data_IF_060132776763
#
_entry.id   IF_060132776763
#
_cell.length_a   1.000
_cell.length_b   1.000
_cell.length_c   1.000
_cell.angle_alpha   90.00
_cell.angle_beta   90.00
_cell.angle_gamma   90.00
#
_symmetry.space_group_name_H-M   'P 1'
#
loop_
_entity.id
_entity.type
_entity.pdbx_description
1 polymer ?
#
# COMPACT_ATOMS: atom_id res chain seq x y z
N UNK A 1 10.25 21.04 15.40
CA UNK A 1 8.73 20.59 15.45
C UNK A 1 8.13 19.51 15.53
N UNK A 2 8.57 18.62 15.18
CA UNK A 2 8.68 16.89 14.73
C UNK A 2 8.65 16.65 16.69
N UNK A 3 10.00 16.65 17.08
CA UNK A 3 9.52 16.33 18.32
C UNK A 3 8.42 16.79 19.62
N UNK A 4 8.29 18.19 19.07
CA UNK A 4 6.79 18.19 20.12
C UNK A 4 5.47 18.04 19.50
N UNK A 5 5.28 17.50 18.22
CA UNK A 5 4.17 16.69 18.23
C UNK A 5 4.21 15.54 19.07
N UNK A 6 5.13 14.69 18.84
CA UNK A 6 5.47 13.45 19.85
C UNK A 6 5.16 13.65 21.14
N UNK A 7 5.20 14.91 21.63
CA UNK A 7 5.34 15.36 23.05
C UNK A 7 6.73 14.54 24.11
N UNK A 8 7.78 14.74 23.46
CA UNK A 8 9.27 14.08 24.19
C UNK A 8 10.20 15.55 24.43
N UNK A 9 10.39 15.72 25.61
CA UNK A 9 11.63 16.25 26.03
C UNK A 9 12.57 16.75 25.28
N UNK A 10 13.46 17.62 24.92
CA UNK A 10 14.90 17.82 24.01
C UNK A 10 15.96 16.80 25.10
N UNK A 11 15.98 16.60 26.06
CA UNK A 11 16.98 15.38 26.61
C UNK A 11 16.68 14.42 26.15
N UNK A 12 15.35 13.63 26.74
CA UNK A 12 15.24 12.28 26.03
C UNK A 12 15.20 12.38 24.82
N UNK A 13 14.86 12.84 23.80
CA UNK A 13 15.47 12.77 22.25
C UNK A 13 16.80 13.05 21.98
N UNK A 14 17.93 13.73 22.76
CA UNK A 14 18.91 13.94 22.91
C UNK A 14 19.51 12.81 22.60
N UNK A 15 19.32 11.78 24.43
CA UNK A 15 19.32 10.47 24.87
C UNK A 15 19.09 9.47 23.61
N UNK A 16 17.97 9.55 23.13
CA UNK A 16 17.28 8.34 22.21
C UNK A 16 18.01 8.52 20.75
N UNK A 17 18.56 9.36 20.32
CA UNK A 17 19.40 9.69 19.15
C UNK A 17 20.72 9.47 19.59
N UNK A 18 21.20 9.40 21.00
CA UNK A 18 22.58 9.33 20.95
C UNK A 18 23.37 10.31 20.68
N UNK A 19 22.82 11.61 21.25
CA UNK A 19 23.62 13.06 21.33
C UNK A 19 24.01 13.82 21.86
N UNK A 20 24.74 14.86 22.06
CA UNK A 20 24.37 15.94 23.56
C UNK A 20 23.12 16.81 23.15
N UNK A 21 22.18 16.98 24.02
CA UNK A 21 21.49 18.09 24.08
C UNK A 21 21.92 19.48 23.58
N UNK A 22 22.88 20.15 23.66
CA UNK A 22 23.53 21.03 22.55
C UNK A 22 23.38 20.80 21.26
N UNK A 23 23.61 19.75 20.84
CA UNK A 23 23.84 19.07 19.79
C UNK A 23 22.65 19.06 18.89
N UNK A 24 21.70 18.47 19.81
CA UNK A 24 19.90 18.62 19.29
C UNK A 24 19.64 20.09 19.01
N UNK A 25 19.89 20.83 19.95
CA UNK A 25 19.33 21.80 20.70
C UNK A 25 20.09 22.93 19.11
N UNK A 26 21.08 23.16 18.78
CA UNK A 26 22.05 23.19 17.58
C UNK A 26 20.93 22.96 16.42
N UNK A 27 20.70 21.74 15.49
CA UNK A 27 19.92 20.82 14.53
C UNK A 27 18.51 21.33 14.92
N UNK A 28 17.49 22.10 16.01
CA UNK A 28 16.40 22.10 15.74
C UNK A 28 16.28 24.08 15.43
N UNK A 29 17.68 24.45 16.27
CA UNK A 29 17.74 26.00 15.77
C UNK A 29 18.51 26.31 14.69
N UNK A 30 18.67 25.41 13.47
CA UNK A 30 19.01 25.77 12.36
C UNK A 30 20.61 26.47 12.33
N UNK A 31 21.20 26.12 13.33
CA UNK A 31 22.69 26.47 13.89
C UNK A 31 23.50 25.70 12.92
N UNK A 32 23.26 24.47 13.27
CA UNK A 32 23.77 22.98 12.59
C UNK A 32 23.02 22.35 11.52
N UNK A 33 23.73 21.74 10.53
CA UNK A 33 23.01 20.47 9.98
C UNK A 33 23.32 19.15 10.37
N UNK A 34 22.54 18.55 10.74
CA UNK A 34 22.39 17.31 11.11
C UNK A 34 23.02 16.40 9.89
N UNK A 35 23.74 15.23 10.12
CA UNK A 35 24.31 14.13 9.30
C UNK A 35 22.71 13.62 8.68
N UNK A 36 23.01 12.54 7.63
CA UNK A 36 22.03 12.22 6.97
C UNK A 36 21.40 10.80 7.76
N UNK A 37 22.79 10.26 8.22
CA UNK A 37 22.32 9.05 9.19
C UNK A 37 21.89 10.01 10.85
N UNK A 38 22.01 10.88 11.22
CA UNK A 38 21.39 11.49 12.25
C UNK A 38 19.57 12.12 11.41
N UNK A 39 19.77 12.39 10.69
CA UNK A 39 18.09 13.10 9.71
C UNK A 39 17.22 11.67 9.99
N UNK A 40 17.98 10.30 9.60
CA UNK A 40 17.05 8.58 9.01
C UNK A 40 16.63 9.10 10.60
N UNK A 41 17.28 8.69 11.49
CA UNK A 41 17.41 8.47 12.79
C UNK A 41 16.27 9.44 14.08
N UNK A 42 16.18 10.47 13.26
CA UNK A 42 15.24 11.23 13.80
C UNK A 42 14.15 11.29 13.20
N UNK A 43 13.68 10.96 11.70
CA UNK A 43 12.49 10.55 11.08
C UNK A 43 11.54 9.32 12.01
N UNK A 44 12.95 7.79 12.19
CA UNK A 44 11.91 6.87 12.59
C UNK A 44 12.04 7.36 13.90
N UNK A 45 12.27 7.78 15.11
CA UNK A 45 12.18 8.52 16.35
C UNK A 45 10.72 9.15 16.42
N UNK A 46 11.07 10.27 15.42
CA UNK A 46 9.70 11.08 14.83
C UNK A 46 8.49 10.54 14.67
N UNK A 47 8.59 9.19 13.53
CA UNK A 47 7.33 8.83 12.67
C UNK A 47 6.96 9.84 11.67
N UNK A 48 8.00 10.41 11.05
CA UNK A 48 7.63 11.55 10.05
C UNK A 48 8.89 11.21 9.05
N UNK A 49 8.25 11.69 7.94
CA UNK A 49 9.01 11.87 7.10
C UNK A 49 10.22 12.77 7.35
N UNK A 50 11.95 12.56 6.30
CA UNK A 50 12.85 13.17 6.37
C UNK A 50 12.45 14.74 5.72
N UNK A 51 11.41 14.94 4.46
CA UNK A 51 11.22 16.07 3.93
C UNK A 51 10.24 17.19 4.72
N UNK A 52 9.71 16.31 5.90
CA UNK A 52 8.67 17.19 6.84
C UNK A 52 9.85 17.55 7.96
N UNK A 53 11.22 16.82 8.40
CA UNK A 53 11.78 17.52 9.23
C UNK A 53 13.10 18.58 8.22
N UNK A 54 13.08 18.09 6.85
CA UNK A 54 13.65 19.15 6.06
C UNK A 54 12.84 20.62 6.28
N UNK A 55 11.76 20.44 6.52
CA UNK A 55 10.43 21.83 6.20
C UNK A 55 10.11 21.86 4.84
N UNK A 56 9.95 20.60 3.96
CA UNK A 56 9.68 21.00 2.64
C UNK A 56 8.51 20.56 2.43
N UNK A 57 7.48 21.34 1.45
CA UNK A 57 5.95 21.49 1.62
C UNK A 57 5.95 19.67 0.95
N UNK A 58 4.83 19.64 1.67
CA UNK A 58 4.18 18.05 1.11
C UNK A 58 3.88 17.98 -0.73
N UNK A 59 3.81 19.02 -0.56
CA UNK A 59 3.70 19.23 -2.32
C UNK A 59 4.67 18.61 -3.43
N UNK A 60 6.22 18.63 -2.64
CA UNK A 60 7.18 18.33 -3.35
C UNK A 60 7.02 16.73 -3.40
N UNK A 61 6.14 16.20 -2.85
CA UNK A 61 5.53 14.64 -3.62
C UNK A 61 4.93 14.59 -5.34
N UNK A 62 5.67 14.75 -5.79
CA UNK A 62 5.65 14.81 -7.19
C UNK A 62 4.43 13.43 -7.94
N UNK A 63 4.11 12.80 -6.81
CA UNK A 63 3.23 11.99 -6.65
C UNK A 63 1.41 12.02 -6.33
N UNK A 64 1.39 13.31 -5.60
CA UNK A 64 0.44 13.78 -5.28
C UNK A 64 -0.49 14.09 -6.94
N UNK A 65 -0.03 14.51 -7.83
CA UNK A 65 -0.64 14.42 -9.09
C UNK A 65 -1.07 13.27 -9.90
N UNK A 66 -0.37 12.17 -9.40
CA UNK A 66 -1.13 10.79 -9.61
C UNK A 66 -2.30 10.08 -9.14
N UNK A 67 -2.81 10.70 -7.93
CA UNK A 67 -3.71 10.60 -7.32
C UNK A 67 -5.02 11.16 -7.61
N UNK A 68 -4.65 12.35 -8.36
CA UNK A 68 -5.94 13.42 -8.81
C UNK A 68 -6.20 12.56 -9.89
N UNK A 69 -7.69 12.73 -10.64
CA UNK A 69 -8.36 12.38 -11.99
C UNK A 69 -7.49 12.68 -12.56
N UNK A 70 -7.35 11.72 -13.69
CA UNK A 70 -6.87 12.01 -15.19
C UNK A 70 -8.11 13.12 -15.93
N UNK A 71 -7.86 14.45 -16.53
CA UNK A 71 -8.69 14.58 -17.10
C UNK A 71 -8.69 14.01 -18.51
N UNK A 72 -10.31 13.75 -18.99
CA UNK A 72 -10.27 12.89 -20.25
C UNK A 72 -9.22 13.51 -21.52
N UNK A 73 -8.77 15.20 -21.69
CA UNK A 73 -8.15 15.47 -22.57
C UNK A 73 -6.77 15.03 -22.34
N UNK A 74 -6.59 14.73 -21.54
CA UNK A 74 -5.01 13.94 -21.37
C UNK A 74 -5.10 12.37 -21.14
N UNK A 75 -6.01 11.79 -21.36
CA UNK A 75 -5.67 10.58 -21.74
C UNK A 75 -4.78 10.02 -22.39
N UNK A 76 -5.36 10.63 -23.95
CA UNK A 76 -4.57 10.02 -24.89
C UNK A 76 -2.78 10.07 -24.86
N UNK A 77 -1.95 10.90 -24.11
CA UNK A 77 -0.77 10.85 -23.68
C UNK A 77 -0.32 9.62 -22.89
N UNK A 78 -1.71 8.67 -22.07
CA UNK A 78 -1.29 7.50 -21.66
C UNK A 78 -1.03 6.46 -22.15
N UNK A 79 -1.08 6.33 -23.67
CA UNK A 79 -0.95 5.51 -24.82
C UNK A 79 -0.47 4.17 -24.23
N UNK A 80 -0.94 2.73 -24.07
CA UNK A 80 -0.44 1.95 -23.74
C UNK A 80 -0.02 1.85 -22.20
N UNK A 81 -0.23 3.16 -21.08
CA UNK A 81 -0.26 3.33 -19.70
C UNK A 81 -1.41 2.24 -19.73
N UNK A 82 -1.55 1.56 -18.79
CA UNK A 82 -2.69 1.04 -17.66
C UNK A 82 -2.97 2.22 -16.80
N UNK A 83 -4.46 2.46 -16.43
CA UNK A 83 -5.08 3.28 -15.83
C UNK A 83 -6.22 2.82 -15.10
N UNK A 84 -6.48 3.19 -13.69
CA UNK A 84 -7.46 2.61 -12.68
C UNK A 84 -8.87 3.32 -12.96
N UNK A 85 -10.24 2.57 -13.53
CA UNK A 85 -11.36 3.29 -13.28
C UNK A 85 -11.84 3.14 -12.20
N UNK A 86 -12.33 3.88 -11.00
CA UNK A 86 -13.42 3.75 -9.65
C UNK A 86 -14.20 2.85 -10.49
N UNK A 87 -14.71 2.59 -11.17
CA UNK A 87 -16.27 2.07 -11.55
C UNK A 87 -16.01 0.94 -12.33
N UNK A 88 -15.10 0.74 -13.01
CA UNK A 88 -14.57 -0.81 -13.94
C UNK A 88 -13.25 -1.41 -13.80
N UNK A 89 -12.74 -0.78 -12.34
CA UNK A 89 -11.05 -1.57 -12.18
C UNK A 89 -9.90 -0.93 -13.40
N UNK A 90 -9.56 -1.80 -13.58
CA UNK A 90 -7.86 -1.40 -14.62
C UNK A 90 -8.44 -1.18 -16.01
N UNK A 91 -7.93 -0.59 -16.85
CA UNK A 91 -8.03 -0.74 -17.73
C UNK A 91 -7.12 -0.37 -18.42
N UNK A 92 -5.79 -0.66 -20.12
CA UNK A 92 -5.24 -0.22 -20.77
C UNK A 92 -6.18 1.20 -21.44
N UNK A 93 -5.18 2.35 -22.14
CA UNK A 93 -5.41 3.18 -22.66
C UNK A 93 -4.76 2.90 -24.09
N UNK A 94 -6.20 2.90 -25.11
CA UNK A 94 -5.85 3.19 -26.60
C UNK A 94 -6.14 4.16 -27.24
N UNK A 95 -5.05 5.23 -27.27
CA UNK A 95 -5.65 6.40 -27.54
C UNK A 95 -5.24 6.55 -29.27
N UNK A 96 -5.17 5.16 -29.72
CA UNK A 96 -5.28 5.42 -31.09
C UNK A 96 -6.56 5.03 -31.66
N UNK A 97 -7.18 3.80 -31.42
CA UNK A 97 -8.93 3.93 -30.84
C UNK A 97 -9.82 4.55 -30.65
N UNK A 98 -9.28 5.38 -29.55
CA UNK A 98 -9.84 6.32 -28.12
C UNK A 98 -10.66 6.08 -27.54
N UNK A 99 -10.05 4.67 -26.79
CA UNK A 99 -10.72 3.86 -25.89
C UNK A 99 -9.98 3.66 -25.24
N UNK A 100 -10.70 3.26 -23.53
CA UNK A 100 -10.27 1.80 -22.34
C UNK A 100 -10.45 0.93 -22.69
N UNK A 101 -9.56 0.09 -22.59
CA UNK A 101 -9.51 -1.49 -23.10
C UNK A 101 -9.14 -2.36 -21.43
N UNK A 102 -10.46 -3.15 -21.15
CA UNK A 102 -10.62 -3.31 -20.17
C UNK A 102 -9.89 -5.25 -20.36
N UNK A 103 -9.84 -5.92 -18.86
CA UNK A 103 -9.32 -7.15 -18.87
C UNK A 103 -10.43 -7.86 -19.43
N UNK A 104 -11.62 -7.88 -19.09
CA UNK A 104 -13.19 -8.75 -19.23
C UNK A 104 -13.56 -8.61 -21.13
N UNK A 105 -12.77 -7.46 -21.81
CA UNK A 105 -12.86 -7.15 -22.90
C UNK A 105 -13.60 -6.30 -23.55
N UNK A 106 -14.14 -5.35 -22.54
CA UNK A 106 -15.23 -4.30 -22.17
C UNK A 106 -14.21 -3.17 -22.83
N UNK A 107 -15.25 -2.26 -23.58
CA UNK A 107 -14.52 -1.07 -23.96
C UNK A 107 -15.21 -0.16 -23.58
N UNK A 108 -14.81 1.13 -23.40
CA UNK A 108 -15.29 2.52 -22.83
C UNK A 108 -14.26 3.49 -23.96
N UNK A 109 -14.84 4.61 -24.61
CA UNK A 109 -14.54 5.76 -25.03
C UNK A 109 -13.64 6.75 -24.04
N UNK A 110 -12.68 6.86 -24.52
CA UNK A 110 -12.18 8.02 -23.82
C UNK A 110 -12.94 9.28 -23.25
N UNK A 111 -13.72 9.84 -24.10
CA UNK A 111 -14.57 10.80 -24.20
C UNK A 111 -15.99 10.83 -22.63
N UNK A 112 -15.99 9.29 -22.66
CA UNK A 112 -16.78 8.78 -21.43
C UNK A 112 -16.19 8.39 -20.01
N UNK A 113 -14.78 8.47 -20.13
CA UNK A 113 -13.41 8.19 -19.22
C UNK A 113 -13.86 9.03 -18.24
N UNK A 114 -14.50 8.89 -17.10
CA UNK A 114 -14.56 9.05 -15.54
C UNK A 114 -14.41 8.82 -14.60
N UNK A 115 -13.59 9.55 -13.63
CA UNK A 115 -12.68 9.31 -12.05
C UNK A 115 -11.52 7.85 -13.37
N UNK A 116 -10.80 8.39 -13.74
CA UNK A 116 -9.67 7.75 -13.90
C UNK A 116 -8.52 7.65 -13.26
N UNK A 117 -7.44 6.72 -12.85
CA UNK A 117 -6.19 7.54 -12.54
C UNK A 117 -5.31 6.20 -12.68
N UNK A 118 -3.59 7.16 -12.50
CA UNK A 118 -2.60 6.50 -12.69
C UNK A 118 -2.37 5.24 -11.70
N UNK A 119 -2.27 6.08 -10.25
CA UNK A 119 -2.63 4.99 -9.24
C UNK A 119 -4.27 4.96 -8.78
N UNK A 120 -4.72 3.78 -8.29
CA UNK A 120 -5.96 3.96 -7.18
C UNK A 120 -6.20 4.29 -6.47
N UNK A 121 -6.83 5.47 -6.03
CA UNK A 121 -6.79 5.52 -4.40
C UNK A 121 -6.65 4.67 -3.65
N UNK A 122 -6.09 5.37 -1.97
CA UNK A 122 -5.84 4.07 -1.33
C UNK A 122 -7.09 3.79 -0.94
N UNK A 123 -7.99 3.49 -0.88
CA UNK A 123 -9.22 3.23 -0.61
C UNK A 123 -9.94 1.84 -1.43
N UNK A 124 -9.32 2.16 -2.74
CA UNK A 124 -10.09 1.27 -3.82
C UNK A 124 -9.01 0.25 -3.68
N UNK A 125 -7.52 0.53 -3.44
CA UNK A 125 -7.08 -0.99 -3.16
C UNK A 125 -7.27 -1.37 -1.76
N UNK A 126 -7.23 -3.22 -2.27
CA UNK A 126 -7.36 -3.85 -0.59
C UNK A 126 -6.31 -3.58 -0.09
N UNK A 127 -6.20 -3.44 1.16
CA UNK A 127 -5.35 -3.31 2.08
C UNK A 127 -4.80 -4.51 2.77
N UNK A 128 -4.92 -5.55 2.21
CA UNK A 128 -4.82 -6.45 2.37
C UNK A 128 -3.35 -7.09 2.30
N UNK A 129 -2.47 -6.55 1.17
CA UNK A 129 -1.43 -7.15 0.85
C UNK A 129 -0.18 -6.28 1.24
N UNK A 130 0.13 -5.77 2.77
CA UNK A 130 1.54 -5.04 3.15
C UNK A 130 1.97 -5.88 4.18
N UNK A 131 1.74 -7.42 4.16
CA UNK A 131 2.82 -7.91 4.71
C UNK A 131 2.88 -9.73 3.97
N UNK A 132 4.20 -9.97 4.28
CA UNK A 132 4.67 -11.30 3.39
C UNK A 132 3.96 -12.39 3.19
N UNK A 133 3.14 -12.62 2.42
CA UNK A 133 2.34 -14.33 2.58
C UNK A 133 3.51 -15.12 3.20
N UNK A 134 2.74 -15.83 3.97
CA UNK A 134 3.47 -17.44 4.50
C UNK A 134 3.86 -18.27 3.94
N UNK A 135 5.23 -19.26 3.51
CA UNK A 135 5.91 -19.91 2.88
C UNK A 135 5.06 -21.13 3.10
N UNK A 136 4.38 -22.04 2.21
CA UNK A 136 4.10 -22.82 2.44
C UNK A 136 4.29 -24.02 3.40
N UNK A 137 5.72 -23.75 3.44
CA UNK A 137 6.12 -25.37 4.82
C UNK A 137 5.89 -24.31 6.37
N UNK A 138 5.85 -22.50 6.21
CA UNK A 138 5.66 -22.33 7.75
C UNK A 138 4.01 -22.60 7.52
N UNK A 139 3.13 -23.01 7.04
CA UNK A 139 1.60 -22.88 7.30
C UNK A 139 1.29 -24.20 8.54
N UNK A 140 1.93 -25.12 8.81
CA UNK A 140 1.66 -26.08 9.50
C UNK A 140 2.06 -25.77 11.37
N UNK A 141 2.60 -24.86 11.38
CA UNK A 141 2.97 -24.08 12.41
C UNK A 141 1.69 -23.29 12.90
N UNK A 142 0.98 -23.05 12.14
CA UNK A 142 -0.06 -22.05 12.57
C UNK A 142 -1.41 -22.73 12.80
N UNK A 143 -2.45 -22.76 13.72
CA UNK A 143 -3.42 -23.08 13.75
C UNK A 143 -4.39 -22.36 13.09
N UNK A 144 -5.05 -21.35 12.71
CA UNK A 144 -5.52 -20.80 12.33
C UNK A 144 -5.14 -19.15 11.32
N UNK A 145 -5.29 -19.04 9.62
CA UNK A 145 -4.57 -18.30 8.88
C UNK A 145 -5.63 -17.43 7.93
N UNK A 146 -5.37 -16.29 7.74
CA UNK A 146 -6.05 -15.86 6.82
C UNK A 146 -5.78 -15.88 5.13
N UNK A 147 -6.51 -16.79 4.48
CA UNK A 147 -6.89 -16.98 3.21
C UNK A 147 -6.98 -15.54 2.15
N UNK A 148 -6.28 -15.77 1.34
CA UNK A 148 -6.66 -14.35 0.47
C UNK A 148 -6.60 -15.54 -0.92
N UNK A 149 -7.76 -15.52 -1.58
CA UNK A 149 -7.87 -16.45 -3.07
C UNK A 149 -7.63 -15.59 -4.51
N UNK A 150 -6.61 -16.23 -5.20
CA UNK A 150 -6.55 -15.94 -6.23
C UNK A 150 -7.56 -15.94 -7.03
N UNK A 151 -8.05 -14.87 -8.01
CA UNK A 151 -9.55 -15.49 -8.91
C UNK A 151 -9.38 -14.08 -9.36
N UNK A 152 -9.70 -13.84 -10.85
CA UNK A 152 -10.33 -12.81 -11.56
C UNK A 152 -11.58 -12.12 -11.00
N UNK A 153 -12.22 -13.21 -10.40
CA UNK A 153 -13.63 -12.53 -9.62
C UNK A 153 -13.63 -12.11 -8.12
N UNK A 154 -14.10 -10.83 -8.84
CA UNK A 154 -13.90 -10.14 -7.38
C UNK A 154 -15.11 -10.94 -5.76
N UNK A 155 -16.07 -11.04 -6.92
CA UNK A 155 -17.28 -11.58 -5.70
C UNK A 155 -17.23 -12.58 -5.45
N UNK A 156 -15.84 -13.54 -6.06
CA UNK A 156 -15.42 -14.88 -5.52
C UNK A 156 -14.85 -14.33 -4.45
N UNK A 157 -13.62 -13.69 -4.50
CA UNK A 157 -12.64 -13.46 -3.76
C UNK A 157 -13.33 -13.22 -2.39
N UNK A 158 -13.78 -11.93 -2.41
CA UNK A 158 -14.47 -11.81 -1.06
C UNK A 158 -15.78 -12.51 -0.52
N UNK A 159 -16.27 -13.70 -0.64
CA UNK A 159 -16.65 -14.57 -0.16
C UNK A 159 -15.69 -15.84 -0.14
N UNK A 160 -14.81 -15.89 -0.68
CA UNK A 160 -13.70 -16.65 -0.35
C UNK A 160 -12.59 -16.68 0.80
N UNK A 161 -12.60 -15.09 0.73
CA UNK A 161 -11.50 -14.74 1.59
C UNK A 161 -11.69 -14.45 2.96
N UNK A 162 -11.30 -14.93 3.95
CA UNK A 162 -11.25 -14.91 5.55
C UNK A 162 -10.29 -15.33 6.08
N UNK A 163 -10.89 -15.87 7.73
CA UNK A 163 -10.18 -17.05 8.75
C UNK A 163 -10.20 -18.18 8.17
N UNK A 164 -9.12 -19.35 8.11
CA UNK A 164 -9.28 -20.79 7.97
C UNK A 164 -8.20 -21.81 8.74
N UNK A 165 -8.96 -22.34 9.27
CA UNK A 165 -8.36 -23.54 10.37
C UNK A 165 -7.39 -24.54 9.52
N UNK A 166 -6.17 -24.60 9.67
CA UNK A 166 -5.28 -25.63 9.25
C UNK A 166 -5.72 -27.05 9.49
N UNK A 167 -5.58 -27.95 8.36
CA UNK A 167 -5.78 -29.19 8.87
C UNK A 167 -4.34 -29.88 7.95
N UNK A 168 -4.39 -30.78 8.10
CA UNK A 168 -3.13 -31.75 7.33
C UNK A 168 -2.53 -31.51 5.99
N UNK A 169 -3.65 -31.27 5.31
CA UNK A 169 -4.06 -31.34 3.23
C UNK A 169 -4.31 -30.41 3.38
N UNK A 170 -4.92 -29.16 3.56
CA UNK A 170 -6.10 -28.29 3.31
C UNK A 170 -6.35 -27.37 4.68
N UNK A 171 -6.67 -26.15 4.11
CA UNK A 171 -7.52 -25.09 5.10
C UNK A 171 -8.61 -25.32 4.64
N UNK A 172 -9.79 -25.26 6.28
CA UNK A 172 -11.00 -24.77 6.25
C UNK A 172 -11.47 -23.99 7.01
N UNK A 173 -12.75 -23.13 6.41
CA UNK A 173 -13.54 -22.34 7.16
C UNK A 173 -14.60 -22.73 7.64
N UNK A 174 -15.56 -21.93 8.79
CA UNK A 174 -16.27 -22.67 9.52
C UNK A 174 -17.72 -22.85 8.86
N UNK A 175 -17.64 -22.25 7.26
CA UNK A 175 -18.91 -22.80 6.48
C UNK A 175 -18.30 -24.70 5.36
N UNK A 176 -17.06 -24.86 5.97
CA UNK A 176 -16.78 -25.96 4.99
C UNK A 176 -15.92 -25.41 3.35
N UNK A 177 -15.81 -24.49 3.74
CA UNK A 177 -14.79 -23.94 2.39
C UNK A 177 -13.26 -24.38 2.30
N UNK A 178 -12.86 -24.81 1.49
CA UNK A 178 -11.67 -25.59 1.26
C UNK A 178 -10.34 -25.21 0.43
N UNK A 179 -9.33 -24.80 1.17
CA UNK A 179 -7.89 -24.79 0.02
C UNK A 179 -6.88 -25.53 0.30
N UNK A 180 -6.48 -26.66 -0.61
CA UNK A 180 -5.70 -27.30 -0.54
C UNK A 180 -4.21 -27.00 -0.81
N UNK A 181 -3.32 -27.80 -0.21
CA UNK A 181 -2.02 -27.12 -0.01
C UNK A 181 -1.23 -27.54 -1.30
N UNK A 182 -1.93 -28.26 -2.21
CA UNK A 182 -1.46 -28.51 -3.88
C UNK A 182 -1.35 -27.60 -4.51
N UNK A 183 -2.29 -26.53 -3.98
CA UNK A 183 -2.63 -25.08 -5.03
C UNK A 183 -2.10 -23.48 -4.83
N UNK A 184 -1.72 -24.18 -3.26
CA UNK A 184 -0.69 -23.19 -2.68
C UNK A 184 0.31 -21.82 -3.70
N UNK A 185 -0.45 -20.85 -3.90
CA UNK A 185 0.46 -19.81 -4.44
C UNK A 185 0.09 -19.71 -6.00
N UNK A 186 -1.10 -20.51 -6.55
CA UNK A 186 -1.38 -20.55 -7.61
C UNK A 186 -3.02 -19.74 -7.61
N UNK A 187 -3.25 -20.57 -6.52
CA UNK A 187 -4.89 -20.08 -6.47
C UNK A 187 -5.33 -19.35 -4.75
N UNK A 188 -3.95 -19.62 -4.18
CA UNK A 188 -4.57 -18.90 -2.94
C UNK A 188 -3.36 -18.57 -2.53
N UNK A 189 -2.80 -17.74 -1.17
CA UNK A 189 -1.70 -17.25 -0.30
C UNK A 189 -2.31 -17.17 1.14
N UNK A 190 -1.92 -17.50 2.13
CA UNK A 190 -2.40 -17.26 3.43
C UNK A 190 -1.12 -16.08 3.90
N UNK A 191 -1.92 -15.25 5.17
CA UNK A 191 -1.31 -14.23 6.12
C UNK A 191 -1.61 -14.57 7.84
N UNK A 192 -0.40 -14.68 8.46
CA UNK A 192 -0.43 -14.62 9.86
C UNK A 192 -1.57 -13.65 10.39
N UNK A 193 -1.56 -12.20 9.58
CA UNK A 193 -2.60 -11.71 10.54
C UNK A 193 -3.73 -10.95 9.22
N UNK A 194 -5.11 -10.70 9.10
CA UNK A 194 -6.13 -10.84 8.48
C UNK A 194 -5.72 -9.04 8.13
N UNK A 195 -6.47 -8.24 7.54
CA UNK A 195 -6.31 -6.93 7.15
C UNK A 195 -7.32 -6.15 8.22
N UNK A 196 -6.47 -5.53 8.66
CA UNK A 196 -6.89 -4.64 10.51
C UNK A 196 -5.99 -4.32 11.45
N UNK A 197 -5.02 -6.15 11.58
CA UNK A 197 -4.59 -6.25 12.62
C UNK A 197 -2.94 -5.34 12.60
N UNK A 198 -3.02 -4.07 11.62
CA UNK A 198 -1.99 -3.33 12.14
C UNK A 198 -1.88 -1.65 12.98
#
# INVERSE_FOLDING_TARGET
>A
MARKQKRITLTAAAKMLGVSQPTLSAWEGERKNPSVESLIQMSELYGVSVDFLLGLPEARYHRADMLQPIPPEALPAFHDTPVFSSRYGWAMVNAIEGELLFASGMRLSLADAAEVYVLPPAFATPGAAVTMPLRRDELTGYDCVWVEPISMDAALRDELRGWYHIKRRFVENEVGQRFYFDFYGAKWLAFPNGPGNI
#
